data_IF_371757138788
#
_entry.id   IF_371757138788
#
_cell.length_a   1.000
_cell.length_b   1.000
_cell.length_c   1.000
_cell.angle_alpha   90.00
_cell.angle_beta   90.00
_cell.angle_gamma   90.00
#
_symmetry.space_group_name_H-M   'P 1'
#
loop_
_entity.id
_entity.type
_entity.pdbx_description
1 polymer ?
#
# COMPACT_ATOMS: atom_id res chain seq x y z
N UNK A 1 2.23 -16.98 -27.76
CA UNK A 1 2.41 -15.98 -27.06
C UNK A 1 1.42 -14.79 -26.45
N UNK A 2 1.32 -14.74 -25.02
CA UNK A 2 -0.08 -14.76 -24.66
C UNK A 2 0.27 -13.50 -24.60
N UNK A 3 -1.29 -12.68 -25.30
CA UNK A 3 -1.63 -11.48 -25.49
C UNK A 3 -1.54 -10.34 -24.00
N UNK A 4 -0.87 -9.46 -23.81
CA UNK A 4 -0.15 -8.76 -22.93
C UNK A 4 -1.55 -8.81 -21.54
N UNK A 5 -1.20 -9.72 -20.86
CA UNK A 5 -2.38 -9.46 -19.44
C UNK A 5 -2.11 -8.12 -18.33
N UNK A 6 -2.92 -7.33 -18.96
CA UNK A 6 -3.02 -5.57 -18.53
C UNK A 6 -3.08 -5.99 -17.05
N UNK A 7 -1.92 -5.77 -15.89
CA UNK A 7 -2.34 -5.70 -14.87
C UNK A 7 -3.72 -5.26 -14.37
N UNK A 8 -4.68 -5.49 -13.48
CA UNK A 8 -5.41 -4.66 -13.11
C UNK A 8 -4.85 -3.77 -12.13
N UNK A 9 -5.21 -2.84 -11.73
CA UNK A 9 -5.34 -1.55 -10.91
C UNK A 9 -6.96 -1.23 -10.11
N UNK A 10 -6.34 -1.16 -8.70
CA UNK A 10 -8.18 -1.26 -8.00
C UNK A 10 -7.62 0.40 -7.18
N UNK A 11 -8.67 1.00 -7.16
CA UNK A 11 -8.09 2.19 -6.24
C UNK A 11 -9.55 2.46 -5.14
N UNK A 12 -8.96 1.82 -4.06
CA UNK A 12 -9.53 2.20 -2.51
C UNK A 12 -9.58 4.01 -1.81
N UNK A 13 -10.29 4.53 -2.54
CA UNK A 13 -10.60 6.04 -1.81
C UNK A 13 -11.58 6.24 -1.03
N UNK A 14 -11.26 7.17 0.16
CA UNK A 14 -12.66 7.41 1.05
C UNK A 14 -11.85 8.47 2.24
N UNK A 15 -12.75 9.02 3.06
CA UNK A 15 -11.95 9.54 3.95
C UNK A 15 -11.61 8.74 5.83
N UNK A 16 -10.59 9.57 6.25
CA UNK A 16 -10.16 9.15 6.86
C UNK A 16 -11.12 8.06 8.59
N UNK A 17 -10.97 7.27 9.07
CA UNK A 17 -12.10 6.13 9.57
C UNK A 17 -12.96 5.89 8.65
N UNK A 18 -13.19 6.11 7.45
CA UNK A 18 -14.31 4.80 6.47
C UNK A 18 -14.18 3.28 6.54
N UNK A 19 -13.37 3.10 7.61
CA UNK A 19 -13.15 1.07 7.26
C UNK A 19 -12.08 0.90 5.36
N UNK A 20 -11.89 1.79 5.27
CA UNK A 20 -11.11 1.17 3.97
C UNK A 20 -9.55 0.06 4.42
N UNK A 21 -9.00 0.18 5.27
CA UNK A 21 -8.18 -0.90 5.87
C UNK A 21 -9.37 -1.94 6.32
N UNK A 22 -10.13 -2.19 6.15
CA UNK A 22 -10.82 -3.58 6.97
C UNK A 22 -11.29 -3.86 5.44
N UNK A 23 -11.84 -2.97 4.55
CA UNK A 23 -12.54 -3.20 3.20
C UNK A 23 -11.48 -3.92 2.54
N UNK A 24 -9.83 -3.39 2.53
CA UNK A 24 -8.58 -3.49 1.23
C UNK A 24 -8.20 -5.10 1.87
N UNK A 25 -7.96 -5.53 3.38
CA UNK A 25 -7.99 -6.71 4.04
C UNK A 25 -8.58 -7.65 3.18
N UNK A 26 -10.28 -7.35 3.09
CA UNK A 26 -11.16 -8.31 2.83
C UNK A 26 -11.28 -8.62 1.86
N UNK A 27 -10.97 -7.86 0.57
CA UNK A 27 -10.67 -7.48 -0.69
C UNK A 27 -9.52 -8.72 -1.71
N UNK A 28 -8.09 -7.53 -0.86
CA UNK A 28 -7.13 -8.08 -1.84
C UNK A 28 -7.16 -10.02 -1.93
N UNK A 29 -7.23 -10.50 -0.95
CA UNK A 29 -7.09 -12.31 -1.17
C UNK A 29 -7.94 -12.68 -2.11
N UNK A 30 -8.92 -12.08 -2.40
CA UNK A 30 -10.24 -12.43 -3.48
C UNK A 30 -9.62 -11.94 -4.48
N UNK A 31 -8.98 -11.29 -5.08
CA UNK A 31 -8.52 -10.37 -5.98
C UNK A 31 -6.88 -11.03 -6.21
N UNK A 32 -5.96 -11.66 -5.51
CA UNK A 32 -4.54 -11.88 -5.45
C UNK A 32 -3.78 -11.09 -5.40
N UNK A 33 -4.52 -10.10 -4.71
CA UNK A 33 -3.68 -8.60 -4.84
C UNK A 33 -3.18 -8.36 -3.50
N UNK A 34 -1.54 -7.42 -3.74
CA UNK A 34 -1.30 -6.64 -2.44
C UNK A 34 -1.56 -5.17 -2.50
N UNK A 35 -1.19 -4.54 -1.29
CA UNK A 35 -1.50 -3.28 -1.11
C UNK A 35 -0.95 -2.59 -1.28
N UNK A 36 -0.90 -1.54 -1.57
CA UNK A 36 -0.09 -0.17 -1.65
C UNK A 36 -0.69 0.93 -1.25
N UNK A 37 -0.16 0.96 -0.07
CA UNK A 37 -0.47 2.45 1.05
C UNK A 37 -0.62 3.67 0.30
N UNK A 38 -1.75 4.21 0.10
CA UNK A 38 -1.93 5.73 -0.75
C UNK A 38 -2.39 6.96 0.76
N UNK A 39 -1.44 6.63 1.63
CA UNK A 39 -1.50 7.34 2.57
C UNK A 39 0.14 8.18 3.36
N UNK A 40 0.07 9.45 3.31
CA UNK A 40 1.32 10.19 3.74
C UNK A 40 1.72 10.09 5.10
N UNK A 41 0.83 9.63 5.94
CA UNK A 41 1.26 9.15 7.31
C UNK A 41 1.72 7.83 7.99
N UNK A 42 1.42 6.81 6.98
CA UNK A 42 2.08 5.83 7.03
C UNK A 42 3.43 5.18 6.45
N UNK A 43 3.71 6.45 6.21
CA UNK A 43 5.27 5.71 5.35
C UNK A 43 6.07 6.28 6.78
N UNK A 44 5.74 6.88 7.67
CA UNK A 44 6.49 7.01 8.98
C UNK A 44 6.82 5.88 10.04
N UNK A 45 8.16 5.29 10.21
CA UNK A 45 8.62 4.83 11.35
C UNK A 45 7.78 4.71 12.59
N UNK A 46 7.20 4.40 13.31
CA UNK A 46 7.09 4.28 14.55
C UNK A 46 5.72 5.28 14.83
N UNK A 47 5.12 5.65 14.00
CA UNK A 47 4.07 6.82 14.05
C UNK A 47 2.62 5.55 14.04
N UNK A 48 2.44 4.76 14.78
CA UNK A 48 1.41 3.38 14.55
C UNK A 48 0.44 4.25 15.11
N UNK A 49 -0.18 4.22 16.43
CA UNK A 49 -1.16 4.88 17.32
C UNK A 49 -2.04 5.92 16.48
N UNK A 50 -1.33 6.82 16.17
CA UNK A 50 -2.03 8.48 15.65
C UNK A 50 -2.51 8.11 14.13
N UNK A 51 -1.73 7.37 13.56
CA UNK A 51 -1.96 6.93 12.42
C UNK A 51 -2.88 5.81 11.89
N UNK A 52 -3.47 5.37 12.59
CA UNK A 52 -4.32 3.86 12.54
C UNK A 52 -3.50 2.83 11.74
N UNK A 53 -2.58 2.45 11.78
CA UNK A 53 -1.73 1.89 10.72
C UNK A 53 -2.13 0.47 11.22
N UNK A 54 -2.10 -0.38 10.09
CA UNK A 54 -2.61 -1.76 10.14
C UNK A 54 -1.61 -2.46 10.93
N UNK A 55 -1.94 -3.29 11.97
CA UNK A 55 -1.49 -3.94 13.22
C UNK A 55 -0.20 -4.75 12.10
N UNK A 56 0.73 -5.31 12.62
CA UNK A 56 1.52 -6.73 11.99
C UNK A 56 1.03 -8.12 11.72
N UNK A 57 -0.34 -7.97 12.66
CA UNK A 57 -0.99 -9.19 11.83
C UNK A 57 -2.15 -9.02 11.13
N UNK A 58 -1.99 -7.88 10.65
CA UNK A 58 -3.07 -7.66 10.01
C UNK A 58 -1.99 -7.40 7.95
N UNK A 59 -0.54 -7.01 8.63
CA UNK A 59 0.10 -6.53 7.49
C UNK A 59 0.41 -8.55 6.84
N UNK A 60 0.40 -9.26 7.89
CA UNK A 60 0.60 -11.01 7.73
C UNK A 60 -0.53 -11.00 6.60
N UNK A 61 -1.51 -10.78 6.77
CA UNK A 61 -3.00 -11.18 5.80
C UNK A 61 -2.99 -11.07 4.36
N UNK A 62 -1.68 -9.85 4.07
CA UNK A 62 -1.69 -9.51 2.93
C UNK A 62 -0.48 -8.76 2.90
N UNK A 63 -0.08 -8.69 1.78
CA UNK A 63 1.47 -7.93 1.66
C UNK A 63 1.59 -6.19 1.65
N UNK A 64 1.40 -5.44 2.36
CA UNK A 64 1.27 -3.87 2.28
C UNK A 64 2.95 -3.47 2.27
N UNK A 65 2.37 -2.19 1.15
CA UNK A 65 3.80 -1.49 0.54
C UNK A 65 3.41 -0.21 0.90
N UNK A 66 4.67 0.84 1.19
CA UNK A 66 4.87 1.96 0.98
C UNK A 66 3.95 2.34 2.39
N UNK A 67 4.46 1.67 3.57
CA UNK A 67 4.42 1.97 4.94
C UNK A 67 5.90 1.85 5.29
N UNK A 68 6.10 2.09 6.47
CA UNK A 68 7.24 2.20 7.84
C UNK A 68 8.44 2.76 6.46
N UNK A 69 8.84 3.49 5.42
CA UNK A 69 9.85 3.93 4.86
C UNK A 69 10.67 5.10 5.07
N UNK A 70 10.49 5.75 6.01
CA UNK A 70 11.49 7.10 6.41
C UNK A 70 10.91 6.59 7.93
N UNK A 71 12.37 7.51 8.73
CA UNK A 71 11.90 8.26 9.62
C UNK A 71 11.26 9.15 10.26
N UNK A 72 10.52 9.62 11.32
CA UNK A 72 9.73 10.82 11.62
C UNK A 72 10.30 11.70 10.85
N UNK A 73 11.38 12.04 11.40
CA UNK A 73 12.49 13.52 11.52
C UNK A 73 12.98 13.77 9.89
N UNK A 74 12.77 12.71 9.49
CA UNK A 74 12.78 13.10 7.70
C UNK A 74 11.58 13.74 6.93
N UNK A 75 11.91 14.23 5.83
CA UNK A 75 10.76 14.61 5.06
C UNK A 75 10.77 13.62 3.52
N UNK A 76 8.91 13.37 3.50
CA UNK A 76 8.45 12.23 2.85
C UNK A 76 7.32 13.45 1.69
N UNK A 77 7.93 13.17 0.60
CA UNK A 77 7.03 14.08 -0.56
C UNK A 77 6.66 13.65 -2.05
N UNK A 78 5.50 14.32 -2.30
CA UNK A 78 4.64 13.35 -3.25
C UNK A 78 5.46 12.84 -4.54
N UNK A 79 6.81 13.76 -4.97
CA UNK A 79 7.88 12.84 -5.68
C UNK A 79 9.02 12.16 -5.53
N UNK A 80 8.72 11.62 -3.84
CA UNK A 80 9.01 10.39 -3.45
C UNK A 80 8.35 9.70 -3.33
N UNK A 81 6.60 10.02 -2.81
CA UNK A 81 5.82 8.36 -3.03
C UNK A 81 5.93 7.92 -4.79
N UNK A 82 5.46 9.17 -5.77
CA UNK A 82 5.24 8.23 -7.12
C UNK A 82 6.63 7.88 -7.66
N UNK A 83 7.66 7.81 -7.25
CA UNK A 83 9.04 7.15 -7.57
C UNK A 83 9.01 5.69 -6.98
N UNK A 84 8.43 5.92 -5.35
CA UNK A 84 8.45 4.31 -4.74
C UNK A 84 7.00 3.51 -5.07
N UNK A 85 5.86 3.94 -5.33
CA UNK A 85 4.73 3.42 -6.03
C UNK A 85 5.49 2.83 -7.21
N UNK A 86 5.84 3.71 -7.93
CA UNK A 86 5.86 2.71 -9.80
C UNK A 86 7.02 1.92 -9.50
N UNK A 87 8.14 1.91 -8.62
CA UNK A 87 8.87 0.60 -8.02
C UNK A 87 8.13 -0.52 -7.67
N UNK A 88 7.10 -0.36 -6.90
CA UNK A 88 6.23 -1.22 -6.32
C UNK A 88 5.91 -1.89 -7.80
N UNK A 89 4.69 -0.89 -8.27
CA UNK A 89 4.64 -1.56 -9.68
C UNK A 89 5.46 -2.19 -10.40
N UNK A 90 6.52 -1.58 -10.71
CA UNK A 90 6.93 -2.29 -11.90
C UNK A 90 7.56 -3.87 -11.01
N UNK A 91 7.89 -3.94 -9.87
CA UNK A 91 8.35 -4.89 -9.15
C UNK A 91 7.28 -6.34 -9.26
N UNK A 92 6.09 -6.06 -9.13
CA UNK A 92 4.53 -6.61 -9.07
C UNK A 92 4.64 -7.35 -10.62
N UNK A 93 5.02 -6.18 -11.81
CA UNK A 93 4.64 -6.77 -13.50
C UNK A 93 5.52 -7.87 -13.54
N UNK A 94 6.66 -8.03 -12.76
CA UNK A 94 7.95 -9.26 -13.53
C UNK A 94 7.81 -10.08 -12.40
N UNK A 95 7.06 -10.42 -11.59
CA UNK A 95 6.44 -11.70 -10.48
C UNK A 95 5.37 -12.57 -11.47
N UNK A 96 4.37 -11.62 -12.05
CA UNK A 96 3.30 -12.08 -12.68
C UNK A 96 4.02 -12.91 -14.01
#
# INVERSE_FOLDING_TARGET
>A
MNPTQTAQRFFLLGPTASGKTAISLALAPKLDAEILSLDSMLVYRGMDLGTAKPSAAEQQVVRHHLIDLVGPDQEYSVAHFRNAALQVESELQQQG
#
